data_IF_146348676955
#
_entry.id   IF_146348676955
#
_cell.length_a   1.000
_cell.length_b   1.000
_cell.length_c   1.000
_cell.angle_alpha   90.00
_cell.angle_beta   90.00
_cell.angle_gamma   90.00
#
_symmetry.space_group_name_H-M   'P 1'
#
loop_
_entity.id
_entity.type
_entity.pdbx_description
1 polymer ?
#
# COMPACT_ATOMS: atom_id res chain seq x y z
N UNK A 1 17.80 4.37 -6.05
CA UNK A 1 16.88 4.35 -5.42
C UNK A 1 16.35 5.92 -5.72
N UNK A 2 14.92 5.99 -5.67
CA UNK A 2 14.33 7.07 -5.55
C UNK A 2 14.54 8.35 -4.49
N UNK A 3 14.87 9.70 -4.31
CA UNK A 3 14.74 10.20 -3.10
C UNK A 3 13.28 11.16 -3.10
N UNK A 4 12.69 10.95 -4.28
CA UNK A 4 11.37 12.19 -4.28
C UNK A 4 10.77 11.49 -3.39
N UNK A 5 10.01 12.25 -2.46
CA UNK A 5 9.04 12.20 -1.97
C UNK A 5 7.23 12.48 -2.44
N UNK A 6 6.63 11.64 -2.98
CA UNK A 6 5.82 11.32 -3.48
C UNK A 6 4.78 12.28 -2.58
N UNK A 7 3.50 12.30 -3.27
CA UNK A 7 1.82 12.60 -2.44
C UNK A 7 1.15 11.51 -2.45
N UNK A 8 0.08 11.82 -1.96
CA UNK A 8 -0.69 10.38 -1.57
C UNK A 8 -1.63 10.55 -2.56
N UNK A 9 -1.93 11.58 -3.72
CA UNK A 9 -2.42 11.51 -4.82
C UNK A 9 -1.25 10.70 -5.72
N UNK A 10 -0.51 10.86 -5.87
CA UNK A 10 0.55 10.35 -6.58
C UNK A 10 0.62 8.83 -6.46
N UNK A 11 1.17 8.61 -5.18
CA UNK A 11 0.89 7.18 -5.09
C UNK A 11 -0.09 6.41 -5.50
N UNK A 12 -2.01 7.20 -5.15
CA UNK A 12 -3.35 6.50 -5.57
C UNK A 12 -3.30 6.57 -6.64
N UNK A 13 -2.95 7.44 -8.23
CA UNK A 13 -2.43 7.13 -9.38
C UNK A 13 -1.58 5.98 -9.72
N UNK A 14 -0.90 5.96 -8.74
CA UNK A 14 0.18 4.24 -9.54
C UNK A 14 -0.59 3.28 -8.96
N UNK A 15 -1.46 3.24 -7.69
CA UNK A 15 -1.96 2.15 -7.33
C UNK A 15 -3.36 1.63 -7.67
N UNK A 16 -4.32 2.46 -8.15
CA UNK A 16 -5.40 2.42 -8.36
C UNK A 16 -5.42 1.46 -9.77
N UNK A 17 -4.68 1.51 -10.81
CA UNK A 17 -4.46 0.29 -12.19
C UNK A 17 -4.55 -0.76 -11.55
N UNK A 18 -3.48 -0.49 -10.41
CA UNK A 18 -3.22 -2.49 -9.90
C UNK A 18 -4.03 -2.70 -9.51
N UNK A 19 -4.64 -2.28 -8.89
CA UNK A 19 -6.00 -3.12 -7.76
C UNK A 19 -6.82 -3.41 -8.95
N UNK A 20 -6.92 -2.85 -10.21
CA UNK A 20 -7.85 -3.09 -11.08
C UNK A 20 -7.26 -4.50 -12.22
N UNK A 21 -5.81 -4.72 -12.33
CA UNK A 21 -5.09 -5.12 -12.86
C UNK A 21 -4.94 -6.88 -12.09
N UNK A 22 -4.99 -6.86 -10.45
CA UNK A 22 -5.30 -7.71 -9.63
C UNK A 22 -6.29 -8.04 -9.20
N UNK A 23 -7.39 -7.70 -9.31
CA UNK A 23 -8.69 -7.73 -9.48
C UNK A 23 -8.53 -7.51 -7.37
N UNK A 24 -8.20 -6.47 -7.02
CA UNK A 24 -8.56 -6.16 -5.92
C UNK A 24 -9.33 -5.29 -5.51
N UNK A 25 -10.00 -4.74 -4.11
CA UNK A 25 -11.11 -4.00 -4.29
C UNK A 25 -10.50 -2.43 -3.39
N UNK A 26 -9.41 -2.39 -3.21
CA UNK A 26 -8.92 -1.21 -2.36
C UNK A 26 -7.44 -1.28 -1.72
N UNK A 27 -6.99 -0.41 -1.67
CA UNK A 27 -5.60 -0.36 -0.46
C UNK A 27 -5.79 1.00 0.35
N UNK A 28 -5.04 1.01 1.75
CA UNK A 28 -5.13 1.71 2.13
C UNK A 28 -3.38 2.17 2.42
N UNK A 29 -3.36 3.21 2.13
CA UNK A 29 -1.82 4.08 2.57
C UNK A 29 -1.63 4.13 4.55
N UNK A 30 -0.55 3.20 4.46
CA UNK A 30 -0.17 3.26 6.09
C UNK A 30 1.49 3.96 5.97
N UNK A 31 1.79 4.36 7.40
CA UNK A 31 3.18 4.40 7.98
C UNK A 31 3.23 5.86 7.70
N UNK A 32 4.81 6.45 7.41
CA UNK A 32 5.18 7.69 7.33
C UNK A 32 4.61 8.26 6.29
N UNK A 33 4.34 7.73 4.93
CA UNK A 33 3.37 8.76 3.98
C UNK A 33 2.02 8.75 4.79
N UNK A 34 1.17 8.07 4.94
CA UNK A 34 -0.32 8.38 5.67
C UNK A 34 -0.32 9.36 7.16
N UNK A 35 0.62 9.59 7.52
CA UNK A 35 0.69 10.79 8.59
C UNK A 35 1.45 12.24 8.16
N UNK A 36 1.66 12.04 7.00
CA UNK A 36 2.22 13.12 6.04
C UNK A 36 4.04 13.40 6.87
N UNK A 37 4.49 12.14 6.94
CA UNK A 37 6.12 12.41 8.39
C UNK A 37 7.07 12.06 7.00
N UNK A 38 6.68 11.22 6.05
CA UNK A 38 6.96 10.97 4.50
C UNK A 38 8.63 11.83 4.86
N UNK A 39 10.12 10.91 4.41
CA UNK A 39 11.43 11.33 4.20
C UNK A 39 11.70 10.94 2.94
N UNK A 40 12.65 11.25 2.06
CA UNK A 40 13.40 10.98 1.14
C UNK A 40 13.67 9.30 1.14
N UNK A 41 14.25 8.85 2.16
CA UNK A 41 14.34 7.52 2.36
C UNK A 41 13.12 6.51 2.89
N UNK A 42 12.11 7.23 3.41
CA UNK A 42 10.72 6.67 3.58
C UNK A 42 10.19 5.47 2.51
N UNK A 43 10.27 4.19 3.58
CA UNK A 43 9.27 2.99 2.46
C UNK A 43 8.02 3.77 2.08
N UNK A 44 7.10 2.97 1.28
CA UNK A 44 5.79 3.14 1.00
C UNK A 44 4.84 1.96 1.60
N UNK A 45 4.28 1.80 2.79
CA UNK A 45 4.01 0.84 3.68
C UNK A 45 1.72 0.97 2.85
N UNK A 46 1.50 -0.24 2.39
CA UNK A 46 0.18 -0.25 1.65
C UNK A 46 -0.23 -1.83 2.36
N UNK A 47 -2.03 -1.37 2.54
CA UNK A 47 -2.79 -2.81 2.97
C UNK A 47 -3.90 -2.47 1.70
N UNK A 48 -3.61 -3.88 1.04
CA UNK A 48 -4.31 -3.93 0.04
C UNK A 48 -5.69 -5.05 1.06
N UNK A 49 -6.85 -4.52 0.10
CA UNK A 49 -8.02 -4.64 0.28
C UNK A 49 -8.34 -5.78 -0.59
N UNK A 50 -8.00 -7.15 -0.47
CA UNK A 50 -8.19 -7.91 -1.95
C UNK A 50 -9.55 -8.67 -2.59
N UNK A 51 -10.44 -9.04 -1.52
CA UNK A 51 -11.53 -9.53 -1.69
C UNK A 51 -11.33 -10.62 -2.12
N UNK A 52 -12.83 -11.01 -2.72
CA UNK A 52 -12.66 -12.70 -3.22
C UNK A 52 -12.27 -13.01 -4.44
N UNK A 53 -11.89 -12.11 -5.14
CA UNK A 53 -10.88 -12.43 -6.87
C UNK A 53 -10.01 -11.93 -6.22
N UNK A 54 -9.29 -11.77 -5.80
CA UNK A 54 -7.96 -11.59 -5.25
C UNK A 54 -7.05 -13.01 -4.74
N UNK A 55 -5.92 -12.80 -5.83
CA UNK A 55 -4.84 -14.01 -5.21
C UNK A 55 -4.19 -13.22 -4.19
N UNK A 56 -4.48 -13.57 -3.02
CA UNK A 56 -3.17 -13.05 -1.89
C UNK A 56 -1.79 -13.11 -2.38
N UNK A 57 -0.83 -13.96 -2.93
CA UNK A 57 0.41 -14.15 -3.55
C UNK A 57 0.42 -12.55 -4.69
N UNK A 58 -0.70 -12.20 -5.32
CA UNK A 58 -0.53 -10.86 -5.92
C UNK A 58 0.40 -9.74 -5.10
N UNK A 59 0.01 -9.80 -3.90
CA UNK A 59 0.84 -8.64 -3.06
C UNK A 59 2.45 -8.39 -4.01
N UNK A 60 3.13 -9.93 -4.08
CA UNK A 60 4.58 -9.86 -4.21
C UNK A 60 4.69 -9.27 -5.77
N UNK A 61 3.48 -9.18 -6.90
CA UNK A 61 3.39 -8.63 -7.82
C UNK A 61 3.03 -6.82 -7.75
N UNK A 62 2.41 -6.25 -7.12
CA UNK A 62 2.07 -5.37 -6.91
C UNK A 62 3.25 -4.78 -6.15
N UNK A 63 3.87 -5.08 -5.35
CA UNK A 63 5.08 -4.37 -4.71
C UNK A 63 6.32 -4.24 -5.53
N UNK A 64 6.04 -5.11 -6.73
CA UNK A 64 7.57 -4.92 -7.63
C UNK A 64 7.01 -4.20 -8.86
N UNK A 65 5.53 -4.09 -8.97
CA UNK A 65 5.38 -2.70 -10.08
C UNK A 65 5.73 -1.43 -8.98
N UNK A 66 5.08 -1.28 -8.11
CA UNK A 66 5.09 -0.48 -7.46
C UNK A 66 6.85 0.13 -7.41
N UNK A 67 7.54 -0.87 -7.09
CA UNK A 67 8.87 -0.50 -6.95
C UNK A 67 9.51 -0.05 -7.83
N UNK A 68 8.90 -0.61 -9.61
CA UNK A 68 9.58 -0.08 -10.23
C UNK A 68 9.00 1.34 -10.98
N UNK A 69 7.55 1.43 -10.44
CA UNK A 69 6.74 3.22 -10.60
C UNK A 69 7.87 4.09 -10.11
N UNK A 70 7.80 3.69 -8.65
CA UNK A 70 8.27 4.88 -7.76
C UNK A 70 9.75 4.86 -7.13
N UNK A 71 10.39 3.82 -7.47
CA UNK A 71 11.50 3.89 -7.12
C UNK A 71 12.21 3.82 -5.94
N UNK A 72 10.96 3.26 -4.88
CA UNK A 72 11.33 3.56 -3.29
C UNK A 72 10.75 1.98 -3.05
N UNK A 73 11.31 1.18 -2.07
CA UNK A 73 10.72 0.16 -1.65
C UNK A 73 9.09 0.49 -0.93
N UNK A 74 8.57 -0.80 -1.62
CA UNK A 74 7.28 -0.56 -1.10
C UNK A 74 6.65 -2.13 -0.29
N UNK A 75 6.05 -1.80 0.38
CA UNK A 75 5.75 -2.95 1.74
C UNK A 75 4.47 -3.27 1.17
N UNK A 76 3.80 -4.12 0.76
CA UNK A 76 2.59 -4.69 0.50
C UNK A 76 1.86 -5.61 1.47
N UNK A 77 0.76 -5.56 2.16
CA UNK A 77 0.10 -6.29 2.93
C UNK A 77 -1.12 -6.79 2.57
N UNK A 78 -1.90 -7.82 2.41
CA UNK A 78 -3.03 -7.87 2.42
C UNK A 78 -3.90 -8.30 3.78
N UNK A 79 -5.13 -7.34 3.77
CA UNK A 79 -5.44 -7.12 5.06
C UNK A 79 -6.07 -8.45 5.55
N UNK A 80 -6.82 -9.43 5.09
CA UNK A 80 -6.83 -10.45 5.88
C UNK A 80 -5.67 -10.92 6.44
N UNK A 81 -4.96 -11.03 5.98
CA UNK A 81 -3.55 -11.92 6.80
C UNK A 81 -2.91 -11.27 7.99
N UNK A 82 -3.40 -10.29 8.10
CA UNK A 82 -3.17 -9.26 9.30
C UNK A 82 -4.23 -9.75 10.20
N UNK A 83 -4.09 -10.01 11.45
CA UNK A 83 -4.13 -10.78 12.86
C UNK A 83 -5.32 -9.66 13.37
N UNK A 84 -7.03 -9.19 13.19
CA UNK A 84 -7.77 -8.88 13.86
C UNK A 84 -7.54 -8.82 15.72
N UNK A 85 -7.24 -7.44 15.54
CA UNK A 85 -6.93 -6.92 16.98
C UNK A 85 -5.53 -6.78 17.54
N UNK A 86 -4.47 -7.36 16.27
CA UNK A 86 -2.87 -7.20 16.63
C UNK A 86 -3.02 -5.58 16.63
N UNK A 87 -1.77 -5.24 17.08
CA UNK A 87 -1.21 -3.96 17.51
C UNK A 87 -1.17 -2.94 15.93
N UNK A 88 -0.85 -4.20 14.36
CA UNK A 88 -0.44 -3.78 13.25
C UNK A 88 -2.42 -3.40 12.68
N UNK A 89 -3.09 -4.31 13.03
CA UNK A 89 -4.27 -4.31 12.07
C UNK A 89 -5.03 -2.72 13.21
N UNK A 90 -4.95 -2.61 14.01
CA UNK A 90 -5.29 -1.14 14.42
C UNK A 90 -4.85 -0.06 14.15
N UNK A 91 -3.91 -0.16 14.40
CA UNK A 91 -2.77 0.95 13.48
C UNK A 91 -3.25 1.07 12.49
N UNK A 92 -4.04 0.26 11.32
CA UNK A 92 -4.34 0.54 10.05
C UNK A 92 -5.34 0.97 9.66
N UNK A 93 -6.06 0.59 11.05
CA UNK A 93 -7.34 1.23 10.92
C UNK A 93 -7.69 2.61 11.54
N UNK A 94 -7.09 3.04 12.53
CA UNK A 94 -7.09 4.20 13.18
C UNK A 94 -5.79 5.15 12.43
N UNK A 95 -4.70 4.96 11.49
CA UNK A 95 -3.85 5.86 11.04
C UNK A 95 -3.24 5.71 9.79
N UNK A 96 -4.58 4.80 8.99
CA UNK A 96 -4.32 4.06 7.51
C UNK A 96 -5.12 5.18 6.53
N UNK A 97 -5.20 5.71 5.66
CA UNK A 97 -5.59 6.27 4.69
C UNK A 97 -6.21 5.50 3.32
N UNK A 98 -7.52 5.37 3.23
CA UNK A 98 -7.63 4.92 1.81
C UNK A 98 -7.59 5.50 0.76
N UNK A 99 -6.84 5.13 -0.44
CA UNK A 99 -6.41 5.78 -1.37
C UNK A 99 -6.99 4.94 -2.46
N UNK A 100 -7.05 4.27 -2.66
CA UNK A 100 -8.08 3.84 -3.67
C UNK A 100 -9.39 2.13 -3.39
#
# INVERSE_FOLDING_TARGET
>A
MSERIYSRAEIAACVAPLLKKYRAEGAVLFGSYARNEARAASDVDLVVIGGDCFDPTDVFCIADELYRALGKNVDVYELREIDVGSPFYNAVFSEGVRIA
#
